data_IF_037058042961
#
_entry.id   IF_037058042961
#
_cell.length_a   1.000
_cell.length_b   1.000
_cell.length_c   1.000
_cell.angle_alpha   90.00
_cell.angle_beta   90.00
_cell.angle_gamma   90.00
#
_symmetry.space_group_name_H-M   'P 1'
#
loop_
_entity.id
_entity.type
_entity.pdbx_description
1 polymer ?
#
# COMPACT_ATOMS: atom_id res chain seq x y z
N UNK A 1 20.57 -2.48 6.29
CA UNK A 1 20.41 -3.77 6.83
C UNK A 1 20.65 -4.36 5.34
N UNK A 2 19.62 -3.82 4.47
CA UNK A 2 19.65 -4.79 3.10
C UNK A 2 21.44 -4.79 2.49
N UNK A 3 22.19 -3.54 2.52
CA UNK A 3 23.46 -3.92 1.81
C UNK A 3 24.65 -4.78 2.56
N UNK A 4 24.45 -4.91 3.69
CA UNK A 4 25.18 -6.31 4.43
C UNK A 4 24.81 -7.59 3.93
N UNK A 5 23.73 -7.93 3.69
CA UNK A 5 23.20 -9.15 2.84
C UNK A 5 23.85 -9.30 1.94
N UNK A 6 23.86 -8.14 0.95
CA UNK A 6 24.44 -7.95 -0.13
C UNK A 6 25.93 -8.06 -0.60
N UNK A 7 26.17 -8.36 0.75
CA UNK A 7 27.91 -8.69 0.68
C UNK A 7 28.56 -9.94 1.00
N UNK A 8 27.81 -10.70 1.42
CA UNK A 8 27.89 -12.45 1.98
C UNK A 8 27.47 -12.88 0.56
N UNK A 9 26.99 -12.56 -0.30
CA UNK A 9 26.04 -13.03 -0.92
C UNK A 9 26.63 -13.06 -2.35
N UNK A 10 27.74 -12.74 -2.26
CA UNK A 10 29.21 -12.75 -3.86
C UNK A 10 29.40 -13.85 -4.48
N UNK A 11 29.02 -15.06 -4.08
CA UNK A 11 29.40 -15.93 -4.93
C UNK A 11 28.19 -17.03 -5.36
N UNK A 12 28.08 -16.78 -6.89
CA UNK A 12 27.25 -17.39 -7.68
C UNK A 12 25.81 -17.25 -8.38
N UNK A 13 25.51 -17.43 -9.72
CA UNK A 13 24.50 -16.50 -10.17
C UNK A 13 24.04 -15.76 -10.87
N UNK A 14 24.97 -14.61 -11.64
CA UNK A 14 24.49 -13.26 -12.03
C UNK A 14 23.63 -12.84 -12.05
N UNK A 15 22.64 -13.27 -13.22
CA UNK A 15 21.50 -13.09 -13.77
C UNK A 15 20.18 -12.99 -12.45
N UNK A 16 20.26 -13.82 -12.02
CA UNK A 16 18.89 -14.00 -10.65
C UNK A 16 19.74 -13.09 -9.57
N UNK A 17 20.55 -13.02 -9.46
CA UNK A 17 20.88 -12.23 -8.08
C UNK A 17 20.82 -11.06 -8.88
N UNK A 18 21.44 -10.48 -9.73
CA UNK A 18 21.33 -8.74 -11.09
C UNK A 18 19.77 -8.48 -10.77
N UNK A 19 18.49 -9.50 -10.87
CA UNK A 19 17.78 -8.90 -10.87
C UNK A 19 17.21 -9.26 -9.18
N UNK A 20 17.21 -9.68 -8.36
CA UNK A 20 17.20 -9.69 -6.69
C UNK A 20 17.69 -8.29 -6.58
N UNK A 21 19.26 -7.91 -6.53
CA UNK A 21 19.79 -6.91 -5.99
C UNK A 21 19.31 -5.74 -6.96
N UNK A 22 18.72 -5.57 -8.01
CA UNK A 22 18.64 -4.48 -8.87
C UNK A 22 17.35 -3.44 -8.52
N UNK A 23 17.83 -1.95 -8.39
CA UNK A 23 16.86 -0.75 -8.18
C UNK A 23 15.87 -1.11 -9.16
N UNK A 24 15.41 -2.10 -10.35
CA UNK A 24 14.63 -2.57 -11.04
C UNK A 24 13.37 -3.32 -9.82
N UNK A 25 14.20 -4.38 -8.58
CA UNK A 25 13.00 -4.94 -7.81
C UNK A 25 12.51 -4.46 -6.99
N UNK A 26 13.03 -3.15 -6.75
CA UNK A 26 12.57 -2.56 -5.75
C UNK A 26 10.79 -1.34 -5.90
N UNK A 27 10.61 -1.65 -7.53
CA UNK A 27 9.45 -1.10 -7.50
C UNK A 27 8.82 0.70 -7.20
N UNK A 28 10.03 1.15 -7.21
CA UNK A 28 10.21 2.02 -6.48
C UNK A 28 9.60 3.60 -7.31
N UNK A 29 9.25 3.47 -8.49
CA UNK A 29 9.01 4.31 -9.67
C UNK A 29 7.48 4.15 -9.21
N UNK A 30 6.87 2.58 -9.18
CA UNK A 30 5.21 2.32 -9.03
C UNK A 30 5.17 2.51 -7.39
N UNK A 31 5.65 2.74 -6.86
CA UNK A 31 5.42 2.00 -5.32
C UNK A 31 5.29 3.03 -3.76
N UNK A 32 6.25 3.41 -4.30
CA UNK A 32 7.28 4.86 -3.66
C UNK A 32 6.60 6.43 -4.55
N UNK A 33 6.64 6.95 -3.28
CA UNK A 33 6.11 8.46 -3.20
C UNK A 33 7.18 9.60 -2.44
N UNK A 34 6.78 11.19 -2.59
CA UNK A 34 7.56 11.83 -1.94
C UNK A 34 6.27 11.90 -0.83
N UNK A 35 6.85 12.19 0.36
CA UNK A 35 6.09 12.32 2.05
C UNK A 35 6.53 13.57 2.61
N UNK A 36 6.07 14.53 3.98
CA UNK A 36 7.03 15.05 4.11
C UNK A 36 7.91 14.93 5.35
N UNK A 37 8.09 13.73 5.61
CA UNK A 37 9.26 12.49 5.84
C UNK A 37 10.88 11.73 5.27
N UNK A 38 9.75 11.54 3.91
CA UNK A 38 10.68 10.92 3.00
C UNK A 38 10.48 11.35 1.49
N UNK A 39 11.32 11.53 0.96
CA UNK A 39 11.44 12.28 -0.75
C UNK A 39 11.26 10.93 -1.53
N UNK A 40 11.51 9.87 -1.03
CA UNK A 40 11.18 8.19 -1.74
C UNK A 40 10.36 7.62 -0.49
N UNK A 41 9.65 7.32 -0.06
CA UNK A 41 8.64 6.89 0.74
C UNK A 41 8.36 5.22 -0.37
N UNK A 42 8.52 4.36 0.54
CA UNK A 42 7.66 3.04 -0.04
C UNK A 42 5.73 3.49 0.42
N UNK A 43 5.36 2.99 -0.80
CA UNK A 43 3.46 3.29 -0.12
C UNK A 43 2.63 2.13 -0.59
N UNK A 44 3.45 0.89 -0.45
CA UNK A 44 2.78 -0.27 -0.26
C UNK A 44 3.95 -1.06 0.88
N UNK A 45 3.41 -2.05 1.51
CA UNK A 45 4.12 -2.90 2.01
C UNK A 45 4.65 -3.92 1.13
N UNK A 46 6.28 -4.91 1.22
CA UNK A 46 6.69 -6.08 0.59
C UNK A 46 7.31 -6.78 1.85
N UNK A 47 7.00 -8.23 1.65
CA UNK A 47 7.41 -8.80 2.05
C UNK A 47 8.08 -10.11 1.20
N UNK A 48 9.28 -10.20 0.79
CA UNK A 48 10.53 -10.73 -0.27
C UNK A 48 10.78 -12.11 0.59
N UNK A 49 10.72 -13.34 0.12
CA UNK A 49 10.92 -14.30 0.44
C UNK A 49 12.37 -14.73 -0.89
N UNK A 50 13.29 -15.12 -0.33
CA UNK A 50 14.68 -15.65 -0.75
C UNK A 50 14.82 -16.93 -0.73
N UNK A 51 14.89 -17.98 -1.75
CA UNK A 51 14.82 -19.32 -1.87
C UNK A 51 16.45 -19.78 -1.97
N UNK A 52 16.67 -20.38 -1.15
CA UNK A 52 18.05 -21.06 -1.39
C UNK A 52 17.57 -22.68 -1.35
N UNK A 53 18.94 -23.44 -2.23
CA UNK A 53 19.10 -24.91 -2.70
C UNK A 53 19.96 -25.21 -1.01
N UNK A 54 20.18 -26.69 -1.05
CA UNK A 54 20.70 -27.28 -0.12
C UNK A 54 21.96 -26.69 0.05
N UNK A 55 22.87 -26.19 -1.07
CA UNK A 55 24.17 -25.52 -0.38
C UNK A 55 24.35 -24.34 -0.43
N UNK A 56 22.63 -23.58 0.19
CA UNK A 56 22.77 -22.51 0.27
C UNK A 56 23.03 -21.46 -0.68
N UNK A 57 23.22 -21.44 -1.54
CA UNK A 57 22.91 -20.57 -3.12
C UNK A 57 21.42 -20.62 -3.25
N UNK A 58 21.48 -18.94 -3.76
CA UNK A 58 20.08 -18.42 -3.77
C UNK A 58 19.65 -19.27 -5.41
N UNK A 59 18.38 -19.50 -5.17
CA UNK A 59 17.50 -20.63 -6.22
C UNK A 59 16.53 -19.53 -6.84
N UNK A 60 16.18 -18.43 -6.08
CA UNK A 60 14.71 -17.65 -6.35
C UNK A 60 13.97 -16.71 -5.64
N UNK A 61 13.03 -16.55 -5.94
CA UNK A 61 13.02 -14.99 -4.77
C UNK A 61 11.14 -15.11 -4.94
N UNK A 62 10.06 -14.96 -3.84
CA UNK A 62 8.55 -14.55 -4.09
C UNK A 62 8.41 -13.27 -3.53
N UNK A 63 7.57 -12.44 -4.20
CA UNK A 63 7.72 -11.13 -3.07
C UNK A 63 5.69 -11.25 -3.27
N UNK A 64 5.88 -10.57 -1.28
CA UNK A 64 4.52 -10.88 -1.48
C UNK A 64 3.97 -9.13 -0.96
N UNK A 65 3.07 -8.47 -1.69
CA UNK A 65 2.91 -6.97 -0.99
C UNK A 65 1.75 -6.73 -0.36
N UNK A 66 1.64 -5.72 0.08
CA UNK A 66 0.45 -5.29 1.46
C UNK A 66 0.02 -3.80 1.29
N UNK A 67 -0.73 -3.75 1.51
CA UNK A 67 -1.51 -2.15 1.88
C UNK A 67 -0.53 -1.12 0.66
N UNK A 68 -1.22 -1.25 -0.57
CA UNK A 68 -0.89 0.01 -1.25
C UNK A 68 -1.66 0.96 -0.64
N UNK A 69 -0.91 1.95 -1.11
CA UNK A 69 -2.05 3.11 -0.78
C UNK A 69 -2.80 3.96 -1.96
N UNK A 70 -3.43 2.97 -2.05
CA UNK A 70 -4.27 3.46 -3.48
C UNK A 70 -5.16 4.78 -3.11
N UNK A 71 -5.11 5.50 -2.31
CA UNK A 71 -5.84 7.02 -2.20
C UNK A 71 -4.76 7.75 -2.73
N UNK A 72 -3.34 7.43 -2.65
CA UNK A 72 -2.40 8.63 -3.01
C UNK A 72 -2.75 9.10 -4.43
N UNK A 73 -3.02 8.34 -5.62
CA UNK A 73 -3.22 7.56 -6.46
C UNK A 73 -4.65 9.27 -6.77
N UNK A 74 -5.18 9.68 -6.22
CA UNK A 74 -6.48 10.52 -6.22
C UNK A 74 -6.17 11.87 -5.17
N UNK A 75 -5.39 11.53 -4.18
CA UNK A 75 -5.22 12.82 -3.26
C UNK A 75 -3.67 12.63 -2.84
N UNK A 76 -3.30 14.00 -2.46
CA UNK A 76 -1.92 13.94 -1.90
C UNK A 76 -1.99 15.30 -1.17
N UNK A 77 -1.25 15.25 0.00
CA UNK A 77 -1.39 16.74 1.00
C UNK A 77 -0.54 17.56 0.60
N UNK A 78 -0.78 18.37 0.96
CA UNK A 78 0.51 19.62 1.06
C UNK A 78 2.16 19.24 1.10
N UNK A 79 2.67 19.05 -0.12
CA UNK A 79 4.12 19.41 -0.01
C UNK A 79 4.54 17.53 -0.36
N UNK A 80 3.15 17.38 -0.52
CA UNK A 80 3.71 15.74 -0.91
C UNK A 80 3.59 15.30 -2.36
N UNK A 81 3.88 14.30 -3.17
CA UNK A 81 3.68 13.72 -4.28
C UNK A 81 2.82 12.74 -4.53
N UNK A 82 2.21 12.46 -5.90
CA UNK A 82 1.83 11.32 -6.38
C UNK A 82 3.20 9.93 -6.44
N UNK A 83 2.72 8.85 -6.71
CA UNK A 83 3.82 7.65 -7.44
C UNK A 83 4.76 8.38 -8.30
N UNK A 84 6.02 8.59 -8.21
CA UNK A 84 6.85 8.62 -8.93
C UNK A 84 6.93 8.64 -10.38
N UNK A 85 6.59 7.25 -10.71
CA UNK A 85 5.90 7.05 -12.18
C UNK A 85 5.06 7.97 -12.99
N UNK A 86 4.11 8.51 -12.45
CA UNK A 86 3.85 9.93 -13.39
C UNK A 86 4.65 11.42 -13.03
N UNK A 87 4.97 11.38 -11.88
CA UNK A 87 5.90 12.34 -12.92
C UNK A 87 6.90 11.92 -13.95
N UNK A 88 7.36 11.01 -13.58
CA UNK A 88 8.43 10.15 -14.30
C UNK A 88 7.92 10.03 -16.37
N UNK A 89 6.92 9.94 -16.50
CA UNK A 89 6.12 9.76 -17.48
C UNK A 89 5.63 11.28 -18.00
N UNK A 90 4.99 12.24 -17.03
CA UNK A 90 5.09 13.48 -17.49
C UNK A 90 6.43 14.51 -17.93
N UNK A 91 7.25 14.62 -17.69
CA UNK A 91 8.52 14.59 -18.09
C UNK A 91 8.81 13.95 -18.74
N UNK A 92 8.70 12.64 -19.64
CA UNK A 92 9.28 12.12 -20.47
C UNK A 92 7.93 12.41 -22.18
N UNK A 93 7.50 12.95 -21.93
CA UNK A 93 5.94 13.05 -22.84
C UNK A 93 6.74 13.79 -24.21
N UNK A 94 8.05 14.43 -24.13
CA UNK A 94 8.52 14.94 -25.36
C UNK A 94 9.36 13.56 -26.40
N UNK A 95 9.13 12.87 -25.78
CA UNK A 95 9.74 11.04 -26.26
C UNK A 95 8.41 11.15 -27.39
N UNK A 96 9.45 10.95 -28.54
CA UNK A 96 8.24 10.13 -29.38
C UNK A 96 7.28 9.05 -29.57
N UNK A 97 7.92 8.12 -28.71
CA UNK A 97 6.97 6.60 -28.46
C UNK A 97 6.17 7.01 -27.72
N UNK A 98 6.04 8.66 -26.47
CA UNK A 98 4.71 8.54 -25.72
C UNK A 98 4.05 9.28 -26.25
N UNK A 99 3.88 10.22 -27.28
CA UNK A 99 3.22 11.08 -28.34
C UNK A 99 1.80 11.01 -28.13
N UNK A 100 1.89 9.14 -28.45
CA UNK A 100 0.11 8.83 -28.46
C UNK A 100 -0.47 8.89 -27.47
N UNK A 101 -0.13 9.22 -26.29
CA UNK A 101 0.10 8.97 -24.45
C UNK A 101 -0.95 10.39 -24.76
N UNK A 102 -0.78 11.89 -25.30
CA UNK A 102 -0.69 12.69 -25.34
C UNK A 102 -1.21 13.36 -23.58
N UNK A 103 0.19 13.32 -22.88
CA UNK A 103 1.01 13.88 -21.82
C UNK A 103 0.66 14.87 -21.84
N UNK A 104 0.40 15.89 -20.63
CA UNK A 104 0.96 16.92 -20.41
C UNK A 104 1.97 17.31 -19.49
N UNK A 105 2.18 18.89 -18.95
CA UNK A 105 3.33 18.37 -17.99
C UNK A 105 2.64 18.08 -16.62
N UNK A 106 3.43 17.57 -15.43
CA UNK A 106 2.77 17.47 -13.99
C UNK A 106 1.71 18.61 -13.55
N UNK A 107 1.85 19.29 -13.41
CA UNK A 107 1.31 20.46 -13.00
C UNK A 107 -0.23 20.98 -13.48
N UNK A 108 -0.75 19.64 -15.00
CA UNK A 108 -1.81 19.83 -16.03
C UNK A 108 -2.66 19.22 -15.68
N UNK A 109 -2.21 17.59 -15.11
CA UNK A 109 -2.66 16.73 -14.52
C UNK A 109 -3.49 16.85 -13.05
N UNK A 110 -5.09 16.91 -12.53
CA UNK A 110 -5.54 17.14 -11.28
C UNK A 110 -4.28 16.15 -10.20
N UNK A 111 -4.26 14.63 -10.88
CA UNK A 111 -3.74 13.84 -9.87
C UNK A 111 -2.25 14.05 -9.60
N UNK A 112 -1.37 14.68 -10.12
CA UNK A 112 -0.10 15.01 -9.94
C UNK A 112 0.23 16.23 -9.47
N UNK A 113 -0.75 17.31 -9.12
CA UNK A 113 -0.47 18.91 -8.86
C UNK A 113 -1.04 19.46 -7.62
N UNK A 114 -1.83 18.24 -6.90
CA UNK A 114 -2.88 18.48 -5.82
C UNK A 114 -2.10 18.61 -4.54
N UNK A 115 -0.38 17.87 -4.26
CA UNK A 115 -0.04 18.19 -3.42
C UNK A 115 0.89 19.32 -3.42
N UNK A 116 0.50 20.70 -4.73
CA UNK A 116 1.46 21.72 -4.65
C UNK A 116 2.52 21.21 -5.65
N UNK A 117 4.02 21.52 -5.12
CA UNK A 117 5.11 20.87 -6.39
C UNK A 117 5.47 19.76 -6.94
N UNK A 118 5.36 19.74 -8.38
CA UNK A 118 5.67 18.51 -9.17
C UNK A 118 7.04 18.70 -9.08
N UNK A 119 7.87 19.41 -8.66
CA UNK A 119 8.90 18.96 -8.91
C UNK A 119 9.79 18.45 -7.29
N UNK A 120 10.90 17.57 -7.61
CA UNK A 120 11.94 17.24 -6.29
C UNK A 120 13.25 17.66 -6.94
N UNK A 121 13.62 18.57 -5.78
CA UNK A 121 15.34 18.94 -5.55
C UNK A 121 16.13 17.23 -5.64
N UNK A 122 17.04 17.90 -7.02
CA UNK A 122 18.19 16.96 -7.13
C UNK A 122 17.70 15.71 -7.70
N UNK A 123 16.25 15.55 -8.31
CA UNK A 123 15.44 14.34 -9.17
C UNK A 123 15.20 14.58 -10.23
N UNK A 124 15.76 13.93 -11.72
CA UNK A 124 15.29 13.53 -13.29
C UNK A 124 14.95 12.75 -13.17
N UNK A 125 13.38 13.00 -13.02
CA UNK A 125 12.18 12.37 -13.33
C UNK A 125 11.96 11.95 -14.81
N UNK A 126 13.15 12.52 -15.64
CA UNK A 126 13.29 12.14 -16.98
C UNK A 126 14.64 10.83 -17.04
N UNK A 127 15.06 11.02 -16.66
CA UNK A 127 16.19 10.45 -16.17
C UNK A 127 16.07 9.02 -15.72
N UNK A 128 15.16 9.13 -14.77
CA UNK A 128 14.62 8.51 -13.81
C UNK A 128 13.26 7.05 -14.46
N UNK A 129 12.90 7.57 -15.54
CA UNK A 129 11.88 7.01 -16.89
C UNK A 129 12.79 6.04 -17.21
N UNK A 130 13.78 6.75 -17.78
CA UNK A 130 14.78 6.04 -18.54
C UNK A 130 14.97 4.36 -17.68
N UNK A 131 15.71 4.60 -16.27
CA UNK A 131 15.83 3.54 -15.28
C UNK A 131 14.51 2.87 -14.86
N UNK A 132 13.57 3.11 -15.46
CA UNK A 132 12.24 2.34 -15.06
C UNK A 132 11.86 1.53 -16.19
N UNK A 133 12.56 2.40 -17.49
CA UNK A 133 12.56 1.50 -19.07
C UNK A 133 13.47 0.04 -18.72
N UNK A 134 14.48 0.42 -17.81
CA UNK A 134 15.27 -0.65 -18.54
C UNK A 134 15.11 -1.55 -17.05
N UNK A 135 14.47 -1.10 -16.05
CA UNK A 135 14.47 -2.07 -15.31
C UNK A 135 12.96 -3.21 -15.69
N UNK A 136 12.17 -2.46 -16.43
CA UNK A 136 10.98 -3.69 -17.02
C UNK A 136 11.86 -4.61 -18.13
N UNK A 137 12.59 -3.74 -19.06
CA UNK A 137 13.55 -4.68 -19.84
C UNK A 137 14.04 -6.09 -19.13
N UNK A 138 14.76 -5.94 -18.04
CA UNK A 138 15.80 -6.48 -16.93
C UNK A 138 14.46 -7.69 -16.24
N UNK A 139 13.38 -7.15 -16.15
CA UNK A 139 12.15 -7.94 -15.42
C UNK A 139 11.83 -9.14 -16.48
N UNK A 140 12.12 -9.05 -18.02
CA UNK A 140 11.59 -10.15 -19.19
C UNK A 140 10.10 -9.37 -19.43
N UNK A 141 9.92 -8.16 -19.05
CA UNK A 141 8.50 -7.21 -19.71
C UNK A 141 8.92 -6.42 -20.85
N UNK A 142 8.50 -7.34 -22.14
CA UNK A 142 8.46 -6.99 -23.35
C UNK A 142 8.09 -5.10 -23.40
N UNK A 143 8.58 -4.60 -24.65
CA UNK A 143 8.14 -3.16 -24.94
C UNK A 143 6.89 -3.05 -25.33
N UNK A 144 6.29 -3.45 -25.91
CA UNK A 144 4.67 -3.56 -26.19
C UNK A 144 3.77 -3.74 -25.02
N UNK A 145 4.44 -4.65 -23.64
CA UNK A 145 3.74 -4.51 -22.81
C UNK A 145 3.92 -3.22 -21.52
N UNK A 146 5.54 -2.70 -21.81
CA UNK A 146 5.76 -1.69 -20.84
C UNK A 146 4.92 -0.78 -21.67
N UNK A 147 4.87 -0.44 -23.03
CA UNK A 147 4.12 0.91 -23.30
C UNK A 147 2.35 0.80 -23.07
N UNK A 148 1.92 -0.67 -22.97
CA UNK A 148 1.07 -0.52 -22.53
C UNK A 148 0.43 -0.45 -20.59
N UNK A 149 1.94 -0.46 -20.36
CA UNK A 149 1.71 -0.07 -18.76
C UNK A 149 1.77 1.59 -18.99
N UNK A 150 2.40 2.17 -19.84
CA UNK A 150 2.29 3.55 -19.99
C UNK A 150 0.77 3.79 -20.45
N UNK A 151 0.50 3.58 -21.24
CA UNK A 151 -1.13 3.72 -21.28
C UNK A 151 -2.36 3.92 -20.43
N UNK A 152 -1.66 2.96 -19.71
CA UNK A 152 -2.89 2.91 -18.57
C UNK A 152 -2.58 3.66 -17.41
N UNK A 153 -0.93 3.44 -17.55
CA UNK A 153 -0.94 5.14 -16.30
C UNK A 153 -0.95 6.82 -16.70
N UNK A 154 -1.25 6.99 -18.45
CA UNK A 154 -1.76 7.70 -19.14
C UNK A 154 -3.08 8.21 -18.71
N UNK A 155 -4.04 6.82 -18.98
CA UNK A 155 -5.17 7.43 -18.81
C UNK A 155 -5.70 7.59 -17.66
N UNK A 156 -5.05 6.80 -16.32
CA UNK A 156 -5.50 7.25 -15.06
C UNK A 156 -4.96 8.50 -14.87
N UNK A 157 -3.87 9.30 -15.47
CA UNK A 157 -3.77 10.92 -15.23
C UNK A 157 -5.01 11.62 -16.44
N UNK A 158 -5.77 11.26 -17.13
CA UNK A 158 -6.63 11.74 -18.14
C UNK A 158 -7.90 11.78 -17.59
N UNK A 159 -8.06 10.71 -16.72
CA UNK A 159 -9.17 10.19 -16.03
C UNK A 159 -9.52 11.29 -15.17
N UNK A 160 -8.81 11.76 -13.77
CA UNK A 160 -8.55 12.76 -13.05
C UNK A 160 -8.91 14.06 -13.44
N UNK A 161 -8.51 14.66 -15.06
CA UNK A 161 -9.11 15.72 -15.47
C UNK A 161 -9.71 15.69 -15.84
N UNK A 162 -11.23 14.68 -16.09
CA UNK A 162 -12.64 14.72 -16.61
C UNK A 162 -13.25 15.73 -15.74
N UNK A 163 -14.06 16.04 -16.23
CA UNK A 163 -14.56 17.69 -16.05
C UNK A 163 -16.38 17.32 -15.76
N UNK A 164 -16.69 17.13 -14.49
CA UNK A 164 -17.86 16.81 -14.09
C UNK A 164 -18.48 17.92 -14.07
N UNK A 165 -19.65 18.44 -13.98
CA UNK A 165 -20.69 19.90 -14.25
C UNK A 165 -21.92 19.41 -13.43
N UNK A 166 -22.02 20.07 -12.22
CA UNK A 166 -23.77 19.64 -11.71
C UNK A 166 -24.72 20.27 -12.54
N UNK A 167 -25.63 19.53 -12.65
CA UNK A 167 -27.10 20.01 -12.95
C UNK A 167 -27.82 20.94 -12.43
N UNK A 168 -29.00 21.88 -12.96
CA UNK A 168 -29.41 22.76 -11.70
C UNK A 168 -30.30 21.63 -10.62
N UNK A 169 -30.47 20.86 -11.05
CA UNK A 169 -31.44 20.32 -9.59
C UNK A 169 -30.25 19.98 -8.65
N UNK A 170 -29.10 19.52 -8.49
CA UNK A 170 -28.15 19.43 -7.89
C UNK A 170 -27.77 17.86 -7.51
N UNK A 171 -28.79 17.20 -8.27
CA UNK A 171 -28.90 15.69 -8.15
C UNK A 171 -28.36 14.96 -9.01
N UNK A 172 -27.89 15.55 -10.13
CA UNK A 172 -27.42 14.89 -11.26
C UNK A 172 -26.12 15.83 -12.11
N UNK A 173 -25.27 15.48 -12.60
CA UNK A 173 -24.52 15.67 -12.87
C UNK A 173 -23.81 15.27 -14.53
N UNK A 174 -23.14 15.90 -15.45
CA UNK A 174 -22.99 15.64 -16.82
C UNK A 174 -21.65 16.12 -16.69
N UNK A 175 -20.69 15.14 -17.82
CA UNK A 175 -19.60 15.40 -18.01
C UNK A 175 -19.41 16.40 -19.61
N UNK A 176 -19.23 17.40 -19.58
CA UNK A 176 -18.37 18.28 -20.51
C UNK A 176 -18.74 17.69 -21.97
N UNK A 177 -19.50 18.61 -22.54
CA UNK A 177 -19.18 18.44 -24.30
C UNK A 177 -18.11 18.73 -25.10
N UNK A 178 -17.56 16.88 -25.61
CA UNK A 178 -16.65 16.69 -26.47
C UNK A 178 -15.04 17.06 -25.29
N UNK A 179 -15.17 16.76 -23.72
CA UNK A 179 -14.33 16.41 -22.87
C UNK A 179 -13.09 15.81 -23.42
N UNK A 180 -11.96 16.27 -23.47
CA UNK A 180 -10.62 15.40 -24.48
C UNK A 180 -9.87 14.72 -23.75
N UNK A 181 -10.13 14.95 -22.33
CA UNK A 181 -9.46 14.25 -21.60
C UNK A 181 -10.00 12.73 -21.50
N UNK A 182 -11.35 12.46 -21.33
CA UNK A 182 -12.55 11.78 -21.61
C UNK A 182 -12.01 11.02 -22.86
N UNK A 183 -12.06 11.21 -23.62
CA UNK A 183 -11.53 10.73 -24.91
C UNK A 183 -10.21 10.02 -24.93
N UNK A 184 -9.10 10.91 -24.73
CA UNK A 184 -7.86 10.37 -24.51
C UNK A 184 -7.81 9.37 -23.90
N UNK A 185 -8.68 9.15 -22.65
CA UNK A 185 -8.63 7.90 -21.22
C UNK A 185 -9.83 6.97 -22.08
N UNK A 186 -10.62 6.82 -22.55
CA UNK A 186 -11.27 5.43 -23.86
C UNK A 186 -10.47 5.26 -24.78
N UNK A 187 -9.60 6.04 -25.40
CA UNK A 187 -8.73 5.55 -26.60
C UNK A 187 -7.52 4.90 -26.27
N UNK A 188 -7.13 5.32 -25.15
CA UNK A 188 -5.66 4.80 -24.49
C UNK A 188 -5.71 3.57 -23.69
N UNK A 189 -7.60 2.84 -23.35
CA UNK A 189 -7.77 1.78 -22.86
C UNK A 189 -8.40 1.14 -23.51
N UNK A 190 -8.85 1.42 -25.05
CA UNK A 190 -9.86 0.84 -25.90
C UNK A 190 -10.90 0.84 -26.14
N UNK A 191 -11.69 1.59 -24.67
CA UNK A 191 -12.80 1.41 -23.96
C UNK A 191 -14.21 2.14 -25.14
N UNK A 192 -15.30 1.72 -24.78
CA UNK A 192 -16.16 2.46 -25.89
C UNK A 192 -16.72 3.87 -25.09
N UNK A 193 -16.50 5.16 -25.68
CA UNK A 193 -17.13 6.30 -25.03
C UNK A 193 -18.01 6.91 -23.85
N UNK A 194 -19.44 6.06 -25.01
CA UNK A 194 -20.54 6.65 -24.75
C UNK A 194 -21.25 5.68 -23.56
N UNK A 195 -20.71 4.65 -23.34
CA UNK A 195 -20.66 4.14 -21.98
C UNK A 195 -20.21 4.28 -21.21
N UNK A 196 -18.71 5.04 -20.78
CA UNK A 196 -18.08 5.41 -20.52
C UNK A 196 -18.44 6.69 -19.80
N UNK A 197 -18.64 7.64 -20.75
CA UNK A 197 -19.69 9.16 -20.22
C UNK A 197 -20.78 8.59 -19.42
N UNK A 198 -21.69 7.50 -19.48
CA UNK A 198 -22.97 7.37 -19.18
C UNK A 198 -22.73 6.82 -17.54
N UNK A 199 -21.78 6.00 -17.57
CA UNK A 199 -21.82 4.86 -16.41
C UNK A 199 -21.00 5.92 -15.28
N UNK A 200 -19.63 6.84 -15.68
CA UNK A 200 -19.36 8.00 -15.27
C UNK A 200 -20.48 8.64 -14.48
N UNK A 201 -21.39 9.36 -14.88
CA UNK A 201 -22.54 10.18 -14.07
C UNK A 201 -24.20 9.21 -14.13
N UNK A 202 -24.15 8.15 -14.45
CA UNK A 202 -25.00 7.13 -13.60
C UNK A 202 -24.40 5.94 -12.41
N UNK A 203 -25.31 5.47 -11.47
CA UNK A 203 -25.10 4.04 -11.24
C UNK A 203 -26.67 3.16 -12.07
N UNK A 204 -26.03 1.68 -11.82
CA UNK A 204 -27.06 0.77 -11.60
C UNK A 204 -27.95 0.41 -10.43
N UNK A 205 -28.97 0.76 -9.94
CA UNK A 205 -29.79 -0.05 -8.70
C UNK A 205 -30.23 -1.36 -9.06
N UNK A 206 -29.71 -2.29 -8.44
CA UNK A 206 -31.07 -3.68 -8.60
C UNK A 206 -31.32 -3.81 -7.19
N UNK A 207 -32.89 -4.27 -7.22
CA UNK A 207 -33.92 -4.84 -6.54
C UNK A 207 -34.57 -6.09 -6.94
N UNK A 208 -34.63 -6.54 -5.69
CA UNK A 208 -35.02 -8.35 -6.06
C UNK A 208 -35.97 -8.17 -7.08
N UNK A 209 -37.01 -7.42 -7.29
CA UNK A 209 -38.31 -6.67 -8.65
C UNK A 209 -37.44 -6.48 -9.95
N UNK A 210 -36.74 -5.43 -9.85
CA UNK A 210 -36.32 -4.29 -10.89
C UNK A 210 -34.79 -3.89 -10.51
N UNK A 211 -34.66 -3.61 -12.13
CA UNK A 211 -33.38 -2.93 -12.25
C UNK A 211 -33.73 -1.50 -12.93
N UNK A 212 -32.96 -0.54 -12.19
CA UNK A 212 -32.99 1.01 -12.80
C UNK A 212 -31.93 1.39 -12.55
N UNK A 213 -31.83 2.30 -13.74
CA UNK A 213 -30.45 3.23 -13.29
C UNK A 213 -30.91 4.69 -12.85
N UNK A 214 -29.77 5.19 -11.95
CA UNK A 214 -30.17 6.58 -11.15
C UNK A 214 -28.77 7.42 -11.70
N UNK A 215 -29.13 8.63 -11.62
CA UNK A 215 -28.33 9.38 -11.98
C UNK A 215 -27.71 10.30 -10.53
N UNK A 216 -26.12 10.30 -11.08
CA UNK A 216 -25.33 10.56 -9.72
C UNK A 216 -25.08 12.25 -9.93
N UNK A 217 -25.06 12.33 -8.06
CA UNK A 217 -24.35 13.73 -7.84
C UNK A 217 -22.91 14.17 -8.54
N UNK A 218 -23.07 15.31 -8.56
CA UNK A 218 -21.15 16.01 -8.77
C UNK A 218 -20.11 15.17 -8.04
N UNK A 219 -20.72 14.94 -6.36
CA UNK A 219 -19.77 14.27 -5.51
C UNK A 219 -19.67 13.00 -5.64
N UNK A 220 -20.83 12.52 -6.12
CA UNK A 220 -20.92 10.60 -6.34
C UNK A 220 -20.03 10.46 -7.49
N UNK A 221 -20.26 11.10 -8.62
CA UNK A 221 -19.30 11.00 -9.88
C UNK A 221 -18.07 10.91 -9.27
N UNK A 222 -17.63 12.21 -9.09
CA UNK A 222 -16.50 12.58 -9.01
C UNK A 222 -15.64 11.51 -7.77
N UNK A 223 -16.21 10.69 -6.63
CA UNK A 223 -15.72 9.42 -6.33
C UNK A 223 -16.06 8.34 -6.53
N UNK A 224 -16.95 8.04 -7.76
CA UNK A 224 -16.39 7.17 -8.25
C UNK A 224 -15.68 6.79 -9.35
N UNK A 225 -15.39 8.17 -10.03
CA UNK A 225 -13.91 8.18 -10.49
C UNK A 225 -12.91 8.19 -10.49
N UNK A 226 -12.84 8.56 -9.27
CA UNK A 226 -11.33 7.94 -7.93
C UNK A 226 -11.41 6.60 -7.74
N UNK A 227 -12.85 6.29 -7.37
CA UNK A 227 -12.64 4.38 -7.24
C UNK A 227 -12.39 3.94 -8.57
N UNK A 228 -12.64 4.20 -9.62
CA UNK A 228 -11.64 3.74 -10.76
C UNK A 228 -10.74 3.83 -11.16
N UNK A 229 -10.08 5.28 -10.73
CA UNK A 229 -8.26 5.24 -10.71
C UNK A 229 -7.95 4.39 -10.04
N UNK A 230 -8.11 4.34 -8.34
CA UNK A 230 -7.47 3.57 -7.57
C UNK A 230 -7.56 2.50 -7.63
N UNK A 231 -8.58 1.94 -8.33
CA UNK A 231 -9.04 -0.02 -8.86
C UNK A 231 -7.88 0.07 -9.81
N UNK A 232 -7.93 0.97 -11.40
CA UNK A 232 -6.85 0.65 -12.43
C UNK A 232 -5.15 0.57 -12.16
N UNK A 233 -4.87 1.69 -11.08
CA UNK A 233 -3.60 1.16 -10.48
C UNK A 233 -3.46 -0.02 -9.99
N UNK A 234 -4.18 -0.23 -8.95
CA UNK A 234 -4.17 -1.05 -8.19
C UNK A 234 -4.16 -2.80 -8.71
N UNK A 235 -4.79 -3.00 -9.82
CA UNK A 235 -4.96 -4.29 -10.82
C UNK A 235 -3.00 -3.85 -11.42
N UNK A 236 -3.15 -3.04 -11.94
CA UNK A 236 -1.54 -2.33 -12.41
C UNK A 236 -0.39 -2.84 -11.54
N UNK A 237 -0.40 -2.17 -10.60
CA UNK A 237 0.25 -2.80 -9.94
C UNK A 237 0.19 -4.07 -9.06
N UNK A 238 -0.82 -4.83 -9.12
CA UNK A 238 -0.87 -6.20 -8.90
C UNK A 238 -0.23 -6.70 -10.06
N UNK A 239 -0.32 -6.82 -11.41
CA UNK A 239 0.25 -7.09 -12.73
C UNK A 239 1.56 -6.91 -12.69
N UNK A 240 2.44 -5.78 -11.87
CA UNK A 240 3.93 -5.99 -11.95
C UNK A 240 4.23 -6.41 -10.82
N UNK A 241 3.87 -6.89 -10.17
CA UNK A 241 4.07 -7.67 -8.71
C UNK A 241 4.12 -9.10 -9.74
N UNK A 242 3.08 -9.77 -10.16
CA UNK A 242 3.11 -10.71 -10.48
C UNK A 242 4.36 -11.33 -11.68
N UNK A 243 4.43 -10.57 -12.33
CA UNK A 243 5.53 -10.13 -13.34
C UNK A 243 6.77 -10.42 -12.96
N UNK A 244 7.14 -9.83 -11.85
CA UNK A 244 8.40 -9.59 -11.02
C UNK A 244 8.69 -11.55 -10.36
N UNK A 245 7.55 -12.07 -9.65
CA UNK A 245 6.87 -13.02 -9.55
C UNK A 245 7.52 -14.38 -10.45
N UNK A 246 6.84 -13.93 -11.26
CA UNK A 246 7.28 -14.96 -12.66
C UNK A 246 8.82 -14.86 -13.22
N UNK A 247 9.37 -13.21 -12.97
CA UNK A 247 10.95 -13.74 -13.15
C UNK A 247 11.85 -14.03 -12.09
N UNK A 248 11.42 -14.07 -11.06
CA UNK A 248 12.43 -14.42 -9.98
C UNK A 248 11.93 -16.17 -9.47
N UNK A 249 10.82 -16.72 -10.14
CA UNK A 249 10.27 -17.98 -10.31
C UNK A 249 11.75 -19.14 -10.71
N UNK A 250 11.57 -19.98 -9.58
CA UNK A 250 12.28 -21.68 -9.96
C UNK A 250 11.88 -22.49 -9.86
N UNK A 251 11.93 -23.67 -10.71
CA UNK A 251 11.70 -25.15 -10.61
C UNK A 251 12.19 -25.46 -9.71
N UNK A 252 13.69 -25.02 -8.98
CA UNK A 252 14.47 -25.83 -7.95
C UNK A 252 13.64 -26.02 -6.95
N UNK A 253 13.67 -27.01 -6.28
CA UNK A 253 12.90 -27.40 -4.85
C UNK A 253 13.86 -26.76 -3.48
N UNK A 254 13.31 -25.52 -3.26
CA UNK A 254 13.39 -24.94 -1.78
C UNK A 254 14.07 -25.62 -0.42
N UNK A 255 15.19 -25.54 -0.38
CA UNK A 255 15.50 -25.99 0.91
C UNK A 255 15.25 -25.52 2.16
N UNK A 256 16.16 -24.10 2.02
CA UNK A 256 15.76 -23.02 2.93
C UNK A 256 15.05 -21.49 2.99
N UNK A 257 14.74 -20.97 3.44
CA UNK A 257 14.91 -19.38 3.04
C UNK A 257 15.28 -18.30 3.87
N UNK A 258 15.07 -16.81 3.48
CA UNK A 258 15.40 -15.93 4.36
C UNK A 258 14.01 -14.88 4.23
N UNK A 259 13.26 -14.24 4.94
CA UNK A 259 12.22 -13.77 4.75
C UNK A 259 12.51 -11.80 5.41
N UNK A 260 12.44 -11.46 4.12
CA UNK A 260 12.38 -9.90 4.37
C UNK A 260 11.44 -8.81 4.38
N UNK A 261 10.63 -8.99 5.67
CA UNK A 261 9.66 -7.48 5.95
C UNK A 261 10.03 -6.24 5.70
N UNK A 262 9.52 -5.26 4.51
CA UNK A 262 9.77 -4.16 4.50
C UNK A 262 8.17 -3.21 4.64
N UNK A 263 7.81 -2.55 5.63
CA UNK A 263 6.42 -1.99 5.57
C UNK A 263 6.57 -0.41 6.53
N UNK A 264 5.57 0.56 5.77
CA UNK A 264 5.62 1.74 6.88
C UNK A 264 6.42 1.46 8.19
N UNK A 265 7.29 2.11 8.07
CA UNK A 265 6.74 2.71 10.42
C UNK A 265 5.37 3.07 11.00
N UNK A 266 5.36 3.60 11.52
CA UNK A 266 4.49 4.29 12.54
C UNK A 266 4.30 5.72 12.19
N UNK A 267 3.62 5.89 11.83
CA UNK A 267 2.73 7.50 11.23
C UNK A 267 1.96 8.52 12.11
N UNK A 268 2.69 9.68 11.79
CA UNK A 268 1.44 10.71 12.69
C UNK A 268 1.82 12.07 12.33
N UNK A 269 0.83 12.27 11.27
CA UNK A 269 1.09 13.84 10.84
C UNK A 269 -0.38 14.97 11.74
N UNK A 270 -0.20 16.20 11.12
CA UNK A 270 -0.92 17.30 11.44
C UNK A 270 -2.94 16.48 11.27
N UNK A 271 -2.91 16.10 9.95
CA UNK A 271 -4.05 15.30 9.60
C UNK A 271 -4.25 13.91 9.26
N UNK A 272 -4.62 12.87 10.09
CA UNK A 272 -4.84 11.35 10.23
C UNK A 272 -6.09 11.09 9.53
N UNK A 273 -6.00 10.37 8.54
CA UNK A 273 -7.34 10.17 7.92
C UNK A 273 -7.10 7.94 8.12
N UNK A 274 -8.22 7.45 7.58
CA UNK A 274 -8.49 6.14 7.00
C UNK A 274 -7.38 5.43 7.11
N UNK A 275 -6.34 6.05 6.10
CA UNK A 275 -4.42 5.06 5.68
C UNK A 275 -3.82 5.40 6.98
N UNK A 276 -3.59 6.47 7.99
CA UNK A 276 -2.75 6.47 8.86
C UNK A 276 -3.29 5.46 9.90
N UNK A 277 -4.39 5.46 10.00
CA UNK A 277 -4.69 4.71 10.81
C UNK A 277 -4.51 3.21 10.79
N UNK A 278 -5.14 2.54 9.08
CA UNK A 278 -4.61 1.59 8.69
C UNK A 278 -3.13 0.83 8.42
N UNK A 279 -2.29 2.05 8.56
CA UNK A 279 -0.95 2.04 8.75
C UNK A 279 -0.52 1.57 10.54
N UNK A 280 -0.71 2.50 11.50
CA UNK A 280 -0.66 2.64 12.46
C UNK A 280 -1.60 0.97 13.31
N UNK A 281 -1.80 0.45 12.87
CA UNK A 281 -2.93 -0.40 13.36
C UNK A 281 -2.12 -1.68 12.64
N UNK A 282 -1.66 -1.76 11.34
CA UNK A 282 -0.79 -2.58 11.19
C UNK A 282 0.78 -2.75 12.14
N UNK A 283 1.11 -1.33 12.34
CA UNK A 283 2.50 -1.86 12.73
C UNK A 283 2.32 -1.79 14.78
N UNK A 284 0.88 -1.61 15.35
CA UNK A 284 0.48 -2.63 16.45
C UNK A 284 0.57 -3.75 16.37
N UNK A 285 0.40 -4.43 15.31
CA UNK A 285 -0.01 -5.51 15.41
C UNK A 285 1.51 -6.24 15.02
N UNK A 286 2.62 -6.00 14.61
CA UNK A 286 4.33 -5.83 14.56
C UNK A 286 4.65 -5.56 15.79
N UNK A 287 4.30 -4.59 16.33
CA UNK A 287 4.75 -4.82 17.84
C UNK A 287 4.52 -5.78 18.83
N UNK A 288 3.20 -6.33 18.75
CA UNK A 288 2.87 -7.37 19.64
C UNK A 288 3.58 -8.87 19.01
N UNK A 289 4.03 -8.84 18.04
CA UNK A 289 4.00 -10.22 17.55
C UNK A 289 5.97 -9.63 17.85
N UNK A 290 6.22 -8.42 18.10
CA UNK A 290 7.80 -8.31 18.46
C UNK A 290 7.90 -8.74 19.82
N UNK A 291 6.84 -8.16 20.69
CA UNK A 291 6.51 -8.72 22.03
C UNK A 291 6.84 -9.70 22.26
N UNK A 292 5.64 -10.64 21.70
CA UNK A 292 5.61 -12.03 22.49
C UNK A 292 7.15 -12.75 21.96
N UNK A 293 7.51 -12.49 20.93
CA UNK A 293 9.03 -13.04 20.22
C UNK A 293 9.82 -12.95 21.48
N UNK A 294 10.37 -11.82 21.10
CA UNK A 294 11.70 -11.25 21.86
C UNK A 294 11.49 -11.55 23.68
N UNK A 295 10.81 -11.63 24.11
CA UNK A 295 9.92 -11.28 25.48
C UNK A 295 9.40 -12.68 26.37
N UNK A 296 8.38 -13.10 25.24
CA UNK A 296 7.93 -14.58 26.14
C UNK A 296 8.82 -15.93 25.50
N UNK A 297 9.47 -15.66 24.06
CA UNK A 297 9.79 -17.49 23.76
C UNK A 297 10.97 -16.79 24.30
N UNK A 298 11.89 -16.02 24.43
CA UNK A 298 13.42 -15.89 25.09
C UNK A 298 13.06 -16.49 26.81
N UNK A 299 12.06 -15.95 27.64
CA UNK A 299 11.63 -16.25 28.79
C UNK A 299 11.09 -17.90 28.94
N UNK A 300 10.58 -18.40 28.46
CA UNK A 300 10.54 -19.83 28.32
C UNK A 300 11.32 -20.63 27.76
N UNK A 301 12.20 -20.77 27.11
CA UNK A 301 13.57 -20.54 26.55
C UNK A 301 14.64 -20.74 28.01
N UNK A 302 14.90 -19.33 28.41
CA UNK A 302 15.68 -19.65 30.18
C UNK A 302 15.14 -20.16 31.36
N UNK A 303 13.96 -20.30 31.09
CA UNK A 303 12.77 -21.39 32.18
C UNK A 303 13.53 -22.51 31.59
N UNK A 304 13.21 -22.99 30.39
CA UNK A 304 13.41 -24.77 29.80
C UNK A 304 14.75 -25.22 30.07
N UNK A 305 15.95 -23.82 30.27
CA UNK A 305 17.16 -24.06 30.59
C UNK A 305 17.72 -24.03 31.66
N UNK A 306 16.90 -23.67 32.64
CA UNK A 306 16.91 -23.62 34.04
C UNK A 306 17.95 -22.57 34.44
N UNK A 307 17.89 -21.27 33.56
CA UNK A 307 18.67 -20.10 33.90
C UNK A 307 17.96 -19.19 35.09
N UNK A 308 18.21 -19.25 36.22
CA UNK A 308 17.86 -18.10 36.81
C UNK A 308 17.49 -16.54 36.32
N UNK A 309 16.32 -16.46 36.06
CA UNK A 309 15.83 -15.02 35.13
C UNK A 309 14.63 -14.64 36.18
N UNK A 310 14.67 -13.68 36.29
CA UNK A 310 13.40 -12.51 36.80
C UNK A 310 12.82 -12.18 35.58
N UNK A 311 11.56 -12.63 35.74
CA UNK A 311 10.50 -12.23 34.50
C UNK A 311 10.47 -10.57 34.56
N UNK A 312 10.84 -10.35 33.44
CA UNK A 312 10.53 -8.97 32.98
C UNK A 312 8.90 -8.38 32.85
N UNK A 313 8.62 -7.54 33.12
CA UNK A 313 7.29 -6.80 32.99
C UNK A 313 7.60 -6.08 31.80
N UNK A 314 6.65 -6.54 30.55
CA UNK A 314 6.97 -5.86 29.14
C UNK A 314 5.31 -5.27 28.76
N UNK A 315 5.12 -4.07 28.52
CA UNK A 315 3.65 -3.52 27.90
C UNK A 315 3.36 -4.83 26.72
N UNK A 316 2.27 -5.39 27.21
CA UNK A 316 1.48 -5.58 26.36
C UNK A 316 0.27 -4.95 25.42
N UNK A 317 0.89 -4.73 24.23
CA UNK A 317 -0.49 -3.85 23.54
C UNK A 317 -1.69 -4.50 22.67
N UNK A 318 -1.99 -5.78 23.25
CA UNK A 318 -3.52 -6.48 22.68
C UNK A 318 -4.47 -5.92 23.30
N UNK A 319 -4.80 -5.27 23.91
CA UNK A 319 -5.96 -4.51 24.23
C UNK A 319 -5.81 -3.29 23.50
N UNK A 320 -5.13 -2.30 22.58
CA UNK A 320 -5.44 -1.70 21.75
C UNK A 320 -5.79 -2.41 20.69
N UNK A 321 -5.40 -3.13 20.38
CA UNK A 321 -5.39 -4.41 19.27
C UNK A 321 -6.91 -4.69 19.40
N UNK A 322 -7.20 -5.04 20.16
CA UNK A 322 -9.07 -5.71 20.54
C UNK A 322 -9.66 -4.60 20.07
N UNK A 323 -9.45 -3.09 20.66
CA UNK A 323 -10.19 -1.81 20.43
C UNK A 323 -10.27 -1.69 19.09
N UNK A 324 -9.17 -2.10 18.41
CA UNK A 324 -9.70 -1.86 17.07
C UNK A 324 -10.28 -3.07 15.83
N UNK A 325 -9.80 -4.45 16.29
CA UNK A 325 -9.96 -5.39 15.32
C UNK A 325 -11.09 -6.41 15.90
N UNK A 326 -11.45 -6.73 17.43
CA UNK A 326 -12.34 -7.21 17.84
C UNK A 326 -13.91 -6.44 17.77
N UNK A 327 -14.82 -8.05 17.85
CA UNK A 327 -16.25 -7.97 17.83
C UNK A 327 -16.77 -6.31 18.51
N UNK A 328 -17.49 -5.87 17.69
CA UNK A 328 -17.72 -4.23 18.04
C UNK A 328 -16.45 -3.08 18.40
N UNK A 329 -15.24 -3.38 18.04
CA UNK A 329 -14.49 -2.79 17.84
C UNK A 329 -14.26 -1.65 16.63
N UNK A 330 -13.11 -0.82 16.10
CA UNK A 330 -13.43 0.26 16.01
C UNK A 330 -13.97 -0.34 14.32
N UNK A 331 -13.06 -1.29 13.60
CA UNK A 331 -13.40 -1.87 12.41
C UNK A 331 -14.56 -2.50 12.31
N UNK A 332 -15.16 -2.93 13.09
CA UNK A 332 -16.31 -3.73 12.83
C UNK A 332 -17.33 -3.32 13.04
N UNK A 333 -17.33 -1.99 13.82
CA UNK A 333 -18.25 -0.75 13.90
C UNK A 333 -18.72 0.21 12.42
N UNK A 334 -17.46 0.06 12.09
CA UNK A 334 -17.23 1.01 10.67
C UNK A 334 -17.74 0.32 9.32
N UNK A 335 -17.35 -1.03 9.82
CA UNK A 335 -18.16 -2.19 8.34
C UNK A 335 -20.07 -1.76 8.58
N UNK A 336 -19.94 -1.76 10.07
CA UNK A 336 -21.99 -2.35 10.47
C UNK A 336 -22.25 -1.16 9.68
N UNK A 337 -21.76 0.35 9.98
CA UNK A 337 -21.85 1.88 9.15
C UNK A 337 -22.06 2.16 7.83
N UNK A 338 -21.04 1.38 7.07
CA UNK A 338 -21.09 1.12 5.42
C UNK A 338 -22.20 0.29 5.12
N UNK A 339 -22.89 -0.36 5.84
CA UNK A 339 -24.17 -1.21 5.46
C UNK A 339 -25.53 -0.91 5.48
N UNK A 340 -24.78 0.43 6.23
CA UNK A 340 -26.44 1.29 6.92
C UNK A 340 -27.12 2.40 5.59
N UNK A 341 -27.88 2.21 5.07
CA UNK A 341 -28.31 2.88 4.02
C UNK A 341 -28.27 4.44 3.73
N UNK A 342 -28.62 4.95 5.35
CA UNK A 342 -27.65 6.24 5.36
C UNK A 342 -26.55 6.61 6.44
N UNK A 343 -25.96 5.78 6.46
CA UNK A 343 -24.76 5.89 7.58
C UNK A 343 -23.94 6.67 6.71
N UNK A 344 -23.59 7.72 8.23
CA UNK A 344 -22.54 8.45 8.01
C UNK A 344 -21.69 8.92 8.68
N UNK A 345 -20.05 9.87 8.83
CA UNK A 345 -19.04 9.73 9.04
C UNK A 345 -19.58 9.95 10.71
N UNK A 346 -20.65 10.85 10.96
CA UNK A 346 -20.66 11.30 11.98
C UNK A 346 -21.27 10.40 12.93
N UNK A 347 -22.68 9.35 12.38
CA UNK A 347 -23.37 8.25 13.20
C UNK A 347 -22.24 7.43 13.42
N UNK A 348 -21.37 7.17 12.74
CA UNK A 348 -19.89 6.25 12.96
C UNK A 348 -19.13 6.51 14.32
N UNK A 349 -18.83 8.21 14.25
CA UNK A 349 -18.15 8.45 15.36
C UNK A 349 -18.75 8.44 16.67
N UNK A 350 -20.43 8.71 16.71
CA UNK A 350 -21.04 8.86 17.68
C UNK A 350 -21.02 7.26 18.21
N UNK A 351 -21.21 6.55 17.35
CA UNK A 351 -21.06 5.04 17.94
C UNK A 351 -19.86 4.54 18.41
N UNK A 352 -18.67 5.10 17.59
CA UNK A 352 -17.15 4.79 18.95
C UNK A 352 -17.45 5.00 20.43
N UNK A 353 -17.87 6.60 19.98
CA UNK A 353 -17.95 7.81 21.90
C UNK A 353 -18.60 6.56 22.70
N UNK A 354 -20.06 6.09 22.23
CA UNK A 354 -21.22 5.34 23.20
C UNK A 354 -20.41 4.11 23.62
N UNK A 355 -19.35 3.14 22.41
CA UNK A 355 -18.79 2.39 22.90
C UNK A 355 -17.76 1.71 23.81
N UNK A 356 -16.72 3.28 23.27
CA UNK A 356 -15.61 3.03 23.59
C UNK A 356 -15.11 4.12 24.85
N UNK A 357 -16.01 4.99 25.25
CA UNK A 357 -15.38 6.11 26.19
C UNK A 357 -14.77 5.86 27.16
N UNK A 358 -14.67 4.60 28.01
CA UNK A 358 -13.91 4.01 29.44
C UNK A 358 -13.29 3.25 28.56
N UNK A 359 -12.57 2.92 27.37
CA UNK A 359 -11.42 2.42 26.65
C UNK A 359 -10.45 2.87 27.41
N UNK A 360 -9.46 2.63 27.72
CA UNK A 360 -7.60 3.24 28.23
C UNK A 360 -7.27 3.40 26.54
N UNK A 361 -7.30 2.81 25.93
CA UNK A 361 -6.77 3.10 24.05
C UNK A 361 -7.53 3.89 23.23
N UNK A 362 -8.77 4.52 24.16
CA UNK A 362 -9.96 5.39 23.00
C UNK A 362 -10.37 6.71 24.00
N UNK A 363 -10.14 7.57 22.94
CA UNK A 363 -10.48 9.01 23.83
C UNK A 363 -11.27 9.74 22.97
N UNK A 364 -12.25 10.69 23.38
CA UNK A 364 -12.83 11.64 21.87
C UNK A 364 -12.11 13.00 22.61
N UNK A 365 -11.47 13.44 21.19
CA UNK A 365 -11.42 14.95 21.43
C UNK A 365 -12.44 16.19 22.02
N UNK A 366 -12.16 16.94 22.68
CA UNK A 366 -13.16 18.07 23.36
C UNK A 366 -13.27 18.48 21.90
N UNK A 367 -12.75 19.49 21.36
CA UNK A 367 -13.29 20.35 20.62
C UNK A 367 -13.72 20.13 18.90
N UNK A 368 -13.71 18.23 19.07
CA UNK A 368 -14.46 18.27 17.66
C UNK A 368 -15.12 16.82 17.69
N UNK A 369 -16.73 16.64 17.74
CA UNK A 369 -17.14 15.40 17.33
C UNK A 369 -16.68 14.47 15.99
N UNK A 370 -16.27 14.42 15.12
CA UNK A 370 -15.82 14.24 13.90
C UNK A 370 -14.08 13.68 13.97
N UNK A 371 -14.00 13.76 14.57
CA UNK A 371 -12.48 12.47 15.22
C UNK A 371 -12.46 11.81 16.65
N UNK A 372 -11.76 10.88 16.47
CA UNK A 372 -11.44 9.98 18.10
C UNK A 372 -9.85 9.89 17.73
N UNK A 373 -9.05 9.77 19.27
CA UNK A 373 -7.79 9.22 19.36
C UNK A 373 -7.60 8.25 19.76
N UNK A 374 -6.47 7.47 19.31
CA UNK A 374 -5.89 6.04 19.65
C UNK A 374 -4.88 6.23 20.56
N UNK A 375 -4.59 5.87 21.18
CA UNK A 375 -3.53 5.44 22.64
C UNK A 375 -2.96 4.84 21.88
N UNK A 376 -2.07 4.37 21.00
CA UNK A 376 -0.76 3.27 20.04
C UNK A 376 0.16 3.27 21.23
N UNK A 377 0.93 1.91 21.02
CA UNK A 377 2.13 1.69 21.28
C UNK A 377 3.07 2.88 21.72
N UNK A 378 3.11 3.53 20.49
CA UNK A 378 4.02 4.59 20.18
C UNK A 378 3.43 6.00 20.56
N UNK A 379 2.35 6.78 20.18
CA UNK A 379 2.08 7.84 20.70
C UNK A 379 0.28 7.80 20.50
N UNK A 380 0.01 8.53 20.92
CA UNK A 380 -1.64 9.00 20.63
C UNK A 380 -2.20 10.14 19.54
N UNK A 381 -2.42 9.39 18.59
CA UNK A 381 -2.76 9.58 17.28
C UNK A 381 -4.44 9.88 16.50
N UNK A 382 -4.61 11.29 16.29
CA UNK A 382 -6.23 11.83 16.25
C UNK A 382 -6.57 11.59 15.13
N UNK A 383 -7.33 11.04 14.79
CA UNK A 383 -7.80 10.62 13.46
C UNK A 383 -9.00 11.41 12.94
N UNK A 384 -9.32 11.75 11.90
CA UNK A 384 -10.59 12.41 11.53
C UNK A 384 -11.23 11.63 10.89
N UNK A 385 -12.64 11.66 11.07
CA UNK A 385 -13.84 10.72 10.33
C UNK A 385 -14.18 10.74 9.32
N UNK A 386 -14.07 12.15 8.60
CA UNK A 386 -14.42 12.54 7.58
C UNK A 386 -13.60 11.54 6.13
N UNK A 387 -14.60 11.16 5.78
CA UNK A 387 -14.39 9.98 4.32
C UNK A 387 -14.06 8.83 4.70
N UNK A 388 -14.25 8.09 6.32
CA UNK A 388 -14.03 6.85 6.97
C UNK A 388 -14.74 5.85 6.04
N UNK A 389 -15.89 5.82 5.94
CA UNK A 389 -16.92 4.74 5.18
C UNK A 389 -16.53 5.27 3.96
N UNK A 390 -16.70 5.85 3.21
CA UNK A 390 -15.85 5.90 1.81
C UNK A 390 -15.02 5.35 1.55
N UNK A 391 -14.06 5.48 1.71
CA UNK A 391 -12.75 5.16 1.93
C UNK A 391 -12.48 3.53 2.33
N UNK A 392 -13.50 2.79 3.50
CA UNK A 392 -13.80 1.82 3.71
C UNK A 392 -14.40 1.06 2.82
N UNK A 393 -15.66 1.81 2.00
CA UNK A 393 -16.24 0.78 1.01
C UNK A 393 -15.81 0.43 -0.17
N UNK A 394 -14.88 1.29 -0.63
CA UNK A 394 -13.63 1.41 -1.29
C UNK A 394 -14.57 0.81 -3.12
N UNK A 395 -15.71 1.05 -3.34
CA UNK A 395 -16.54 0.04 -4.28
C UNK A 395 -16.29 0.93 -5.97
N UNK A 396 -16.06 -0.25 -6.53
CA UNK A 396 -16.34 0.44 -7.84
C UNK A 396 -17.61 -0.03 -8.47
N UNK A 397 -18.15 0.74 -9.39
CA UNK A 397 -19.32 0.06 -9.77
C UNK A 397 -19.02 -0.74 -10.81
N UNK A 398 -20.07 -2.22 -11.05
CA UNK A 398 -20.00 -3.41 -11.91
C UNK A 398 -19.65 -2.66 -13.55
N UNK A 399 -20.87 -2.10 -13.72
CA UNK A 399 -20.66 -0.87 -15.24
C UNK A 399 -19.49 -0.52 -15.62
N UNK A 400 -18.75 0.41 -15.01
CA UNK A 400 -17.59 0.73 -15.03
C UNK A 400 -16.45 -0.47 -15.54
N UNK A 401 -16.39 -1.21 -14.45
CA UNK A 401 -15.73 -2.70 -14.57
C UNK A 401 -16.00 -3.21 -15.90
N UNK A 402 -17.07 -3.30 -16.29
CA UNK A 402 -17.54 -4.37 -17.58
C UNK A 402 -17.41 -3.46 -18.93
N UNK A 403 -17.34 -2.62 -18.86
CA UNK A 403 -16.47 -1.37 -19.50
C UNK A 403 -15.23 -2.01 -20.16
N UNK A 404 -14.37 -2.02 -18.82
CA UNK A 404 -12.59 -1.90 -18.51
C UNK A 404 -12.90 -3.62 -19.64
N UNK A 405 -13.73 -4.19 -18.97
CA UNK A 405 -13.69 -5.78 -19.13
C UNK A 405 -13.72 -6.04 -21.21
N UNK A 406 -14.43 -5.17 -21.58
CA UNK A 406 -14.75 -5.10 -23.32
C UNK A 406 -13.54 -4.34 -23.82
N UNK A 407 -12.40 -4.25 -23.29
CA UNK A 407 -11.56 -2.89 -23.67
C UNK A 407 -10.87 -4.05 -24.79
N UNK A 408 -10.64 -3.19 -25.91
CA UNK A 408 -9.92 -3.54 -27.55
C UNK A 408 -8.30 -3.29 -27.09
N UNK A 409 -8.04 -2.65 -26.35
CA UNK A 409 -6.56 -2.88 -25.63
C UNK A 409 -6.11 -4.47 -25.80
N UNK A 410 -5.57 -5.19 -26.31
CA UNK A 410 -4.32 -6.15 -25.81
C UNK A 410 -3.79 -5.41 -24.56
N UNK A 411 -4.89 -5.29 -23.80
CA UNK A 411 -3.91 -5.24 -22.12
C UNK A 411 -3.24 -6.36 -21.97
N UNK A 412 -2.38 -6.68 -21.02
CA UNK A 412 -2.02 -8.53 -20.61
C UNK A 412 -3.26 -8.70 -19.96
N UNK A 413 -4.83 -8.61 -20.32
CA UNK A 413 -6.17 -8.88 -19.65
C UNK A 413 -6.29 -10.43 -20.20
N UNK A 414 -5.45 -11.47 -20.14
CA UNK A 414 -5.53 -12.57 -19.86
C UNK A 414 -5.12 -12.76 -18.64
N UNK A 415 -4.08 -12.17 -17.74
CA UNK A 415 -3.53 -12.06 -16.56
C UNK A 415 -3.72 -10.60 -15.48
N UNK A 416 -4.25 -9.75 -16.73
CA UNK A 416 -4.32 -8.71 -15.43
C UNK A 416 -6.30 -9.16 -15.44
N UNK A 417 -6.71 -9.66 -14.22
CA UNK A 417 -8.29 -10.28 -13.78
C UNK A 417 -8.91 -8.65 -12.62
N UNK A 418 -9.81 -8.16 -13.87
CA UNK A 418 -10.72 -6.96 -13.66
C UNK A 418 -11.36 -7.71 -12.83
N UNK A 419 -11.66 -8.95 -12.30
CA UNK A 419 -12.54 -9.74 -11.56
C UNK A 419 -11.96 -9.65 -10.27
N UNK A 420 -11.29 -9.41 -9.61
CA UNK A 420 -10.48 -10.20 -8.02
C UNK A 420 -10.87 -9.17 -7.26
N UNK A 421 -11.54 -8.38 -7.65
CA UNK A 421 -12.37 -7.82 -5.87
C UNK A 421 -13.86 -7.11 -6.55
N UNK A 422 -14.22 -8.02 -7.46
CA UNK A 422 -15.98 -7.27 -7.26
C UNK A 422 -16.72 -8.65 -6.40
N UNK A 423 -16.08 -9.65 -5.91
CA UNK A 423 -16.97 -10.55 -5.38
C UNK A 423 -16.87 -10.06 -3.66
N UNK A 424 -18.32 -9.52 -2.98
CA UNK A 424 -18.29 -9.20 -1.68
C UNK A 424 -17.68 -8.01 -1.53
N UNK A 425 -18.32 -6.86 -0.83
CA UNK A 425 -17.87 -5.80 -0.30
C UNK A 425 -16.66 -6.43 1.17
N UNK A 426 -16.55 -6.75 1.11
CA UNK A 426 -15.08 -6.91 2.14
C UNK A 426 -14.65 -5.60 2.35
N UNK A 427 -14.86 -5.15 3.23
CA UNK A 427 -14.66 -3.70 3.76
C UNK A 427 -12.91 -3.43 3.91
N UNK A 428 -12.36 -2.69 3.20
CA UNK A 428 -10.74 -2.17 3.46
C UNK A 428 -10.36 -2.78 4.94
N UNK A 429 -10.30 -2.69 5.96
CA UNK A 429 -10.58 -3.04 7.75
C UNK A 429 -10.26 -4.48 7.49
N UNK A 430 -11.44 -5.43 6.66
CA UNK A 430 -11.62 -6.71 6.85
C UNK A 430 -10.48 -7.90 6.50
N UNK A 431 -9.68 -7.07 4.79
CA UNK A 431 -8.49 -7.14 3.90
C UNK A 431 -7.20 -7.16 4.50
N UNK A 432 -7.23 -5.71 5.35
CA UNK A 432 -6.30 -5.24 6.10
C UNK A 432 -5.75 -6.24 7.51
N UNK A 433 -6.93 -6.39 8.09
CA UNK A 433 -6.79 -7.56 9.23
C UNK A 433 -6.16 -9.53 8.87
N UNK A 434 -7.29 -9.76 7.46
CA UNK A 434 -6.78 -11.07 7.28
C UNK A 434 -5.43 -11.06 6.48
N UNK A 435 -4.99 -9.80 5.82
CA UNK A 435 -3.25 -9.83 5.17
C UNK A 435 -2.17 -9.45 6.30
N UNK A 436 -2.66 -8.89 7.33
CA UNK A 436 -1.83 -9.03 7.90
C UNK A 436 -1.66 -9.86 9.03
N UNK A 437 -2.63 -11.18 9.45
CA UNK A 437 -2.37 -11.92 9.92
C UNK A 437 -2.05 -13.25 9.28
N UNK A 438 -2.23 -13.37 7.88
CA UNK A 438 -1.54 -14.51 6.74
C UNK A 438 0.29 -13.76 7.16
N UNK A 439 0.47 -12.90 6.79
CA UNK A 439 1.98 -12.27 6.70
C UNK A 439 2.16 -12.56 8.34
N UNK A 440 2.15 -12.65 9.54
CA UNK A 440 2.40 -12.73 10.67
C UNK A 440 2.91 -14.30 10.70
N UNK A 441 1.46 -14.81 10.59
CA UNK A 441 1.53 -16.30 10.25
C UNK A 441 3.05 -17.06 9.73
N UNK A 442 3.33 -16.03 8.40
CA UNK A 442 4.17 -16.49 7.84
C UNK A 442 5.60 -16.00 8.12
N UNK A 443 5.86 -15.44 9.52
CA UNK A 443 6.89 -14.71 10.26
C UNK A 443 7.55 -15.72 11.20
N UNK A 444 6.17 -16.36 11.92
CA UNK A 444 6.62 -17.69 13.15
C UNK A 444 6.98 -18.57 12.54
N UNK A 445 6.78 -19.22 11.55
CA UNK A 445 8.37 -20.63 11.32
C UNK A 445 9.69 -20.58 11.03
N UNK A 446 9.46 -18.73 10.74
CA UNK A 446 10.61 -18.33 10.38
C UNK A 446 12.15 -18.33 11.61
N UNK A 447 11.65 -18.48 12.33
CA UNK A 447 12.92 -18.42 13.36
C UNK A 447 12.93 -19.54 14.02
N UNK A 448 13.47 -20.24 13.75
CA UNK A 448 14.15 -21.81 14.37
C UNK A 448 15.10 -21.04 15.48
N UNK A 449 14.83 -21.38 16.64
CA UNK A 449 15.90 -21.70 17.69
C UNK A 449 17.13 -23.01 17.58
N UNK A 450 18.24 -22.47 16.68
CA UNK A 450 19.05 -22.71 16.56
C UNK A 450 20.39 -22.45 17.96
N UNK A 451 20.67 -23.33 18.63
CA UNK A 451 20.96 -23.27 19.93
C UNK A 451 22.58 -23.04 19.22
N UNK A 452 23.10 -21.90 19.55
CA UNK A 452 24.27 -21.43 19.30
C UNK A 452 25.47 -22.40 20.11
N UNK A 453 25.87 -23.20 19.49
CA UNK A 453 26.96 -24.11 20.00
C UNK A 453 28.66 -23.02 19.97
N UNK A 454 28.59 -22.39 20.76
CA UNK A 454 29.88 -21.98 21.29
C UNK A 454 31.08 -23.21 20.78
N UNK A 455 31.74 -22.68 20.45
CA UNK A 455 33.46 -23.75 20.46
C UNK A 455 33.69 -23.57 21.78
N UNK A 456 33.96 -24.39 22.79
CA UNK A 456 34.69 -24.37 23.99
C UNK A 456 36.19 -23.82 23.40
N UNK A 457 36.16 -22.15 23.89
CA UNK A 457 37.67 -21.96 24.40
C UNK A 457 37.78 -21.86 25.70
N UNK A 458 38.55 -22.98 26.27
CA UNK A 458 39.00 -23.44 27.83
C UNK A 458 39.87 -21.80 28.08
N UNK A 459 40.19 -20.63 28.56
CA UNK A 459 40.34 -19.99 29.56
C UNK A 459 40.70 -20.26 30.54
N UNK A 460 42.40 -20.51 30.39
CA UNK A 460 42.88 -20.64 32.02
C UNK A 460 42.92 -19.35 32.98
N UNK A 461 43.13 -19.71 33.46
CA UNK A 461 42.99 -17.87 34.97
C UNK A 461 44.33 -17.66 35.28
N UNK A 462 44.92 -16.43 34.57
CA UNK A 462 45.81 -15.68 35.29
C UNK A 462 46.07 -14.41 34.24
N UNK A 463 45.75 -13.20 34.96
CA UNK A 463 46.47 -11.90 34.97
C UNK A 463 46.02 -10.86 35.41
N UNK A 464 46.63 -10.31 36.60
CA UNK A 464 45.95 -9.05 36.89
C UNK A 464 45.85 -7.86 36.34
N UNK A 465 44.68 -7.57 36.64
CA UNK A 465 44.28 -5.70 36.47
C UNK A 465 44.86 -4.85 36.93
N UNK A 466 46.15 -3.92 36.67
CA UNK A 466 46.40 -3.16 37.33
C UNK A 466 45.16 -1.71 37.37
N UNK A 467 44.79 -0.93 38.62
CA UNK A 467 43.81 0.06 38.61
C UNK A 467 44.63 1.59 38.48
N UNK A 468 43.32 1.96 37.51
CA UNK A 468 44.05 3.47 36.97
C UNK A 468 43.00 4.56 37.30
N UNK A 469 43.29 5.22 38.04
CA UNK A 469 42.63 5.98 39.13
C UNK A 469 42.45 7.62 37.70
N UNK A 470 41.04 7.41 37.56
CA UNK A 470 40.31 8.82 37.22
C UNK A 470 40.71 9.89 38.07
N UNK A 471 41.43 10.88 37.27
CA UNK A 471 41.41 12.62 37.72
C UNK A 471 40.69 13.09 37.19
N UNK A 472 40.11 14.28 37.63
CA UNK A 472 39.17 15.35 36.62
C UNK A 472 39.63 16.38 36.25
N UNK A 473 38.93 17.53 35.64
CA UNK A 473 39.63 18.63 34.89
C UNK A 473 39.90 18.32 33.59
N UNK A 474 39.63 19.06 32.36
CA UNK A 474 38.89 20.22 32.11
C UNK A 474 38.22 19.92 31.02
#
# INVERSE_FOLDING_TARGET
>A
SNRYFMILLKSVALNLQAVVLSPSFNLSAIGNAKTTRNDNSSRFGKYIQIGFDKRYRIIGANMRTYLLEKSRVVFQATDERNYHIFYQLCASAGLPELKDLSLLDAKDFFYTSLGGDTSLEGVDDAEDFEKTKQAFTLLGVKESYQMTVFKILAAVLHLGNVDFRSERDGESCSITNQDEHLHHFCRLLGVEHSQMEHWLCHRKLVTTSETYTKNMSLQQAVNARNALAKHIYAQLFNWIVQHINKALYTTVKQHSFIGVLDIYGFETFEYNSFEQFCINYANEKLQQQFNLHVFKLEQDEYMKEQIPWTLIDFYDNQPCIDLIEAKLGILDLLDEECKVPKGTDENWAQKLYDRHGNSQHFQKPRMSNMAFIIVHFADKVEYYCEGFLEKNRDTVHEEQINILKASKVKLPVGEIDWIVSVSVSVCLSLSLSLSLSLSLASLSPSFPLSPFHSPSLSLSPSLSLPSLSLSPHL
#
